data_IF_221250660326
#
_entry.id   IF_221250660326
#
_cell.length_a   1.000
_cell.length_b   1.000
_cell.length_c   1.000
_cell.angle_alpha   90.00
_cell.angle_beta   90.00
_cell.angle_gamma   90.00
#
_symmetry.space_group_name_H-M   'P 1'
#
loop_
_entity.id
_entity.type
_entity.pdbx_description
1 polymer ?
#
# COMPACT_ATOMS: atom_id res chain seq x y z
N UNK A 1 -13.71 14.45 -33.74
CA UNK A 1 -14.23 13.50 -33.67
C UNK A 1 -14.76 13.14 -32.74
N UNK A 2 -13.81 12.68 -31.63
CA UNK A 2 -14.35 12.06 -30.06
C UNK A 2 -15.21 13.08 -29.36
N UNK A 3 -14.44 14.41 -29.12
CA UNK A 3 -14.99 15.63 -28.63
C UNK A 3 -16.66 15.34 -28.86
N UNK A 4 -17.11 15.10 -30.08
CA UNK A 4 -18.27 15.53 -31.06
C UNK A 4 -19.48 13.85 -30.21
N UNK A 5 -18.39 12.85 -30.48
CA UNK A 5 -18.91 11.58 -30.68
C UNK A 5 -19.47 12.14 -28.33
N UNK A 6 -18.85 12.19 -27.70
CA UNK A 6 -18.48 12.58 -26.06
C UNK A 6 -20.29 13.27 -25.76
N UNK A 7 -19.75 15.07 -26.38
CA UNK A 7 -21.61 15.89 -26.58
C UNK A 7 -22.55 14.81 -27.12
N UNK A 8 -22.82 14.26 -28.02
CA UNK A 8 -24.20 14.18 -28.48
C UNK A 8 -24.46 12.79 -28.12
N UNK A 9 -23.77 11.74 -26.92
CA UNK A 9 -23.74 11.09 -26.23
C UNK A 9 -24.66 11.15 -24.79
N UNK A 10 -23.33 12.76 -24.47
CA UNK A 10 -23.96 12.96 -23.21
C UNK A 10 -25.05 13.57 -22.87
N UNK A 11 -25.86 14.74 -24.30
CA UNK A 11 -26.54 15.05 -24.63
C UNK A 11 -27.84 13.76 -24.70
N UNK A 12 -27.79 13.00 -25.10
CA UNK A 12 -28.76 11.72 -25.10
C UNK A 12 -28.65 10.56 -23.82
N UNK A 13 -27.87 11.33 -23.00
CA UNK A 13 -27.69 10.17 -21.62
C UNK A 13 -27.20 8.69 -22.34
N UNK A 14 -27.02 8.66 -23.30
CA UNK A 14 -26.17 7.01 -23.25
C UNK A 14 -24.68 7.32 -23.42
N UNK A 15 -24.28 5.74 -22.33
CA UNK A 15 -23.48 5.52 -21.98
C UNK A 15 -22.73 5.12 -23.38
N UNK A 16 -21.12 5.61 -23.45
CA UNK A 16 -20.24 5.48 -24.79
C UNK A 16 -18.56 4.92 -23.88
N UNK A 17 -18.46 3.99 -25.23
CA UNK A 17 -16.84 3.51 -24.80
C UNK A 17 -16.16 4.17 -25.77
N UNK A 18 -15.36 4.78 -25.56
CA UNK A 18 -14.29 5.14 -26.85
C UNK A 18 -13.05 4.26 -26.74
N UNK A 19 -12.31 3.56 -27.50
CA UNK A 19 -11.15 2.95 -27.44
C UNK A 19 -10.65 3.35 -28.85
N UNK A 20 -9.26 3.61 -28.72
CA UNK A 20 -8.38 3.61 -29.78
C UNK A 20 -8.35 3.04 -30.93
N UNK A 21 -8.73 3.25 -32.16
CA UNK A 21 -8.73 2.03 -33.29
C UNK A 21 -7.12 0.90 -33.35
N UNK A 22 -6.22 1.18 -32.64
CA UNK A 22 -5.05 0.48 -32.44
C UNK A 22 -5.54 -1.01 -31.28
N UNK A 23 -6.08 -0.06 -30.45
CA UNK A 23 -6.53 -1.09 -29.06
C UNK A 23 -7.91 -1.83 -29.03
N UNK A 24 -8.29 -1.80 -30.18
CA UNK A 24 -9.55 -2.68 -29.96
C UNK A 24 -9.75 -3.91 -30.32
N UNK A 25 -8.73 -4.39 -30.35
CA UNK A 25 -8.02 -5.80 -30.54
C UNK A 25 -7.78 -6.53 -29.31
N UNK A 26 -7.63 -5.40 -28.37
CA UNK A 26 -7.72 -5.91 -26.94
C UNK A 26 -8.46 -5.45 -25.92
N UNK A 27 -9.87 -5.25 -26.50
CA UNK A 27 -11.28 -4.77 -25.70
C UNK A 27 -11.94 -5.83 -25.90
N UNK A 28 -11.95 -7.06 -26.52
CA UNK A 28 -13.06 -8.18 -26.37
C UNK A 28 -13.80 -8.52 -25.31
N UNK A 29 -13.06 -8.27 -23.56
CA UNK A 29 -14.14 -8.55 -22.87
C UNK A 29 -14.81 -7.60 -22.33
N UNK A 30 -15.20 -6.30 -23.02
CA UNK A 30 -15.87 -5.38 -23.22
C UNK A 30 -17.17 -5.73 -23.23
N UNK A 31 -17.64 -7.09 -24.15
CA UNK A 31 -18.65 -8.03 -23.87
C UNK A 31 -19.48 -8.60 -23.23
N UNK A 32 -18.12 -8.92 -22.21
CA UNK A 32 -18.29 -9.40 -20.55
C UNK A 32 -19.06 -8.57 -19.90
N UNK A 33 -19.06 -7.36 -20.32
CA UNK A 33 -19.27 -6.15 -18.81
C UNK A 33 -20.85 -6.66 -18.65
N UNK A 34 -20.93 -5.99 -17.49
CA UNK A 34 -22.68 -5.71 -16.60
C UNK A 34 -23.01 -4.22 -17.45
N UNK A 35 -24.11 -3.91 -18.06
CA UNK A 35 -24.70 -2.83 -18.01
C UNK A 35 -24.09 -1.62 -17.24
N UNK A 36 -24.37 -1.44 -15.90
CA UNK A 36 -23.95 -0.86 -14.97
C UNK A 36 -22.51 -0.43 -15.16
N UNK A 37 -21.58 -1.39 -15.54
CA UNK A 37 -20.42 -0.54 -16.17
C UNK A 37 -20.20 0.22 -17.08
N UNK A 38 -20.65 0.33 -18.11
CA UNK A 38 -20.79 0.88 -18.98
C UNK A 38 -21.21 2.18 -18.71
N UNK A 39 -22.63 2.44 -17.87
CA UNK A 39 -22.74 3.77 -17.38
C UNK A 39 -22.14 4.28 -16.67
N UNK A 40 -20.65 3.82 -16.09
CA UNK A 40 -20.15 3.66 -14.96
C UNK A 40 -18.33 4.31 -15.61
N UNK A 41 -18.48 4.24 -16.95
CA UNK A 41 -17.24 3.63 -17.98
C UNK A 41 -15.96 5.30 -17.69
N UNK A 42 -17.23 6.28 -17.29
CA UNK A 42 -15.52 7.46 -17.12
C UNK A 42 -15.33 7.69 -16.13
N UNK A 43 -16.04 6.94 -14.96
CA UNK A 43 -16.12 7.60 -13.65
C UNK A 43 -14.59 7.50 -12.80
N UNK A 44 -14.01 6.48 -13.36
CA UNK A 44 -12.31 5.99 -12.71
C UNK A 44 -11.79 6.84 -13.26
N UNK A 45 -10.86 7.28 -12.36
CA UNK A 45 -9.47 7.94 -12.91
C UNK A 45 -8.27 7.32 -12.60
N UNK A 46 -6.80 6.94 -12.79
CA UNK A 46 -5.97 6.45 -12.66
C UNK A 46 -4.64 7.37 -12.45
N UNK A 47 -3.89 6.92 -11.32
CA UNK A 47 -2.87 7.58 -11.39
C UNK A 47 -1.54 5.89 -10.85
N UNK A 48 -0.23 6.37 -11.56
CA UNK A 48 0.54 5.25 -11.84
C UNK A 48 1.66 5.85 -10.69
N UNK A 49 2.08 5.28 -9.72
CA UNK A 49 3.23 6.08 -8.84
C UNK A 49 3.96 4.91 -8.64
N UNK A 50 5.11 5.95 -8.84
CA UNK A 50 6.72 5.32 -8.55
C UNK A 50 7.61 5.39 -7.37
N UNK A 51 8.18 4.30 -6.74
CA UNK A 51 8.65 4.64 -5.76
C UNK A 51 10.76 4.32 -6.25
N UNK A 52 11.34 5.37 -6.29
CA UNK A 52 12.57 5.14 -6.39
C UNK A 52 13.94 5.58 -6.13
N UNK A 53 14.65 4.89 -5.87
CA UNK A 53 16.12 5.77 -5.08
C UNK A 53 17.07 6.09 -5.85
N UNK A 54 18.29 4.80 -5.90
CA UNK A 54 19.77 4.73 -7.04
C UNK A 54 19.64 3.86 -7.33
N UNK A 55 18.62 3.40 -8.46
CA UNK A 55 18.61 2.41 -9.11
C UNK A 55 18.59 2.97 -10.47
N UNK A 56 19.24 3.47 -11.60
CA UNK A 56 18.84 4.30 -12.92
C UNK A 56 18.38 3.04 -14.07
N UNK A 57 18.74 1.92 -14.10
CA UNK A 57 18.70 0.74 -14.84
C UNK A 57 17.10 0.06 -14.72
N UNK A 58 16.73 0.26 -13.64
CA UNK A 58 16.14 -0.65 -12.74
C UNK A 58 14.52 0.01 -13.53
N UNK A 59 14.48 1.57 -12.77
CA UNK A 59 13.81 2.25 -13.11
C UNK A 59 13.79 2.46 -14.86
N UNK A 60 14.65 2.57 -15.65
CA UNK A 60 14.43 2.98 -17.59
C UNK A 60 13.89 1.63 -17.60
N UNK A 61 13.90 0.59 -16.64
CA UNK A 61 13.37 -0.68 -17.21
C UNK A 61 11.68 -0.89 -17.18
N UNK A 62 11.50 -0.35 -15.96
CA UNK A 62 10.14 0.13 -15.81
C UNK A 62 9.43 0.94 -16.72
N UNK A 63 9.97 2.37 -16.77
CA UNK A 63 9.32 3.32 -17.90
C UNK A 63 9.04 3.27 -18.83
N UNK A 64 10.13 2.09 -19.63
CA UNK A 64 9.89 1.49 -20.70
C UNK A 64 8.97 0.65 -20.69
N UNK A 65 8.51 -0.44 -19.96
CA UNK A 65 7.59 -0.93 -20.04
C UNK A 65 6.05 -0.29 -19.46
N UNK A 66 6.31 0.77 -18.74
CA UNK A 66 5.24 2.00 -18.82
C UNK A 66 4.45 2.40 -20.14
N UNK A 67 5.90 2.71 -20.71
CA UNK A 67 5.26 3.31 -21.94
C UNK A 67 4.68 2.47 -23.44
N UNK A 68 4.88 1.91 -22.88
CA UNK A 68 4.39 0.59 -23.86
C UNK A 68 3.84 -0.16 -23.73
N UNK A 69 2.84 0.27 -22.75
CA UNK A 69 1.62 -0.38 -22.43
C UNK A 69 0.18 0.05 -23.17
N UNK A 70 -0.41 -0.89 -23.13
CA UNK A 70 -2.09 -0.40 -23.53
C UNK A 70 -3.29 0.10 -22.73
N UNK A 71 -3.47 1.67 -22.39
CA UNK A 71 -4.21 2.23 -21.44
C UNK A 71 -5.45 2.74 -22.41
N UNK A 72 -6.00 2.12 -23.08
CA UNK A 72 -6.84 2.26 -24.11
C UNK A 72 -7.85 3.39 -23.88
N UNK A 73 -6.93 4.21 -23.97
CA UNK A 73 -7.23 6.02 -24.30
C UNK A 73 -7.56 6.70 -22.92
N UNK A 74 -7.48 5.88 -22.10
CA UNK A 74 -7.84 6.74 -20.73
C UNK A 74 -6.66 7.18 -20.28
N UNK A 75 -7.06 8.49 -20.04
CA UNK A 75 -5.74 9.41 -19.09
C UNK A 75 -5.36 8.77 -17.90
N UNK A 76 -4.15 8.50 -17.74
CA UNK A 76 -3.39 7.88 -16.40
C UNK A 76 -2.66 8.83 -16.19
N UNK A 77 -2.51 9.65 -15.03
CA UNK A 77 -1.39 10.78 -14.27
C UNK A 77 -0.13 9.44 -13.51
N UNK A 78 0.91 10.27 -14.15
CA UNK A 78 2.21 9.12 -13.55
C UNK A 78 2.58 10.21 -12.61
N UNK A 79 3.42 9.97 -10.99
CA UNK A 79 3.99 10.29 -10.32
C UNK A 79 5.23 9.92 -10.15
N UNK A 80 6.84 10.66 -9.97
CA UNK A 80 7.84 9.22 -9.84
C UNK A 80 7.82 9.90 -8.16
N UNK A 81 8.36 9.20 -7.17
CA UNK A 81 8.57 9.56 -5.83
C UNK A 81 9.71 8.77 -5.57
N UNK A 82 11.03 9.86 -5.51
CA UNK A 82 12.54 10.03 -5.38
C UNK A 82 12.52 9.81 -3.90
N UNK A 83 13.21 8.99 -3.35
CA UNK A 83 14.04 8.89 -2.21
C UNK A 83 14.93 10.28 -1.99
N UNK A 84 15.82 10.45 -1.01
CA UNK A 84 16.53 11.76 -0.82
C UNK A 84 17.78 11.37 -1.25
N UNK A 85 17.99 10.16 -1.10
CA UNK A 85 19.37 9.49 -1.86
C UNK A 85 19.46 9.24 -3.60
N UNK A 86 18.19 9.74 -3.86
CA UNK A 86 18.38 9.29 -5.34
C UNK A 86 19.47 10.42 -5.93
N UNK A 87 20.02 9.25 -7.01
CA UNK A 87 21.46 9.85 -7.83
C UNK A 87 20.92 10.98 -9.00
N UNK A 88 22.06 11.21 -9.34
CA UNK A 88 21.87 12.59 -10.29
C UNK A 88 21.42 11.60 -11.42
N UNK A 89 22.03 10.28 -12.17
CA UNK A 89 21.34 9.86 -13.24
C UNK A 89 19.82 9.43 -13.05
N UNK A 90 19.49 8.78 -11.74
CA UNK A 90 17.79 8.56 -11.25
C UNK A 90 17.28 9.88 -11.78
N UNK A 91 17.54 11.31 -11.42
CA UNK A 91 17.27 12.45 -11.41
C UNK A 91 16.80 12.90 -13.37
N UNK A 92 17.59 12.76 -13.64
CA UNK A 92 17.94 12.98 -14.99
C UNK A 92 17.06 11.91 -15.92
N UNK A 93 16.77 10.48 -15.39
CA UNK A 93 15.72 10.28 -16.05
C UNK A 93 14.38 10.06 -15.53
N UNK A 94 13.89 10.66 -14.36
CA UNK A 94 12.37 11.18 -13.97
C UNK A 94 12.41 11.91 -14.35
N UNK A 95 13.11 13.10 -14.41
CA UNK A 95 12.87 14.08 -15.30
C UNK A 95 12.85 14.39 -16.77
N UNK A 96 13.78 13.68 -16.98
CA UNK A 96 13.60 13.78 -18.94
C UNK A 96 12.48 12.37 -19.60
N UNK A 97 12.01 11.97 -18.81
CA UNK A 97 10.74 10.99 -19.21
C UNK A 97 9.66 11.85 -20.00
N UNK A 98 9.30 11.63 -21.00
CA UNK A 98 7.99 12.48 -21.77
C UNK A 98 6.64 11.34 -21.17
N UNK A 99 6.26 11.74 -20.80
CA UNK A 99 4.65 10.77 -20.67
C UNK A 99 3.21 11.32 -21.34
N UNK A 100 3.33 10.39 -22.44
CA UNK A 100 1.96 10.74 -23.34
C UNK A 100 0.75 10.37 -22.93
N UNK A 101 0.18 9.40 -21.82
CA UNK A 101 -1.18 9.10 -21.20
C UNK A 101 -1.50 10.27 -20.00
N UNK A 102 -1.03 11.19 -19.76
CA UNK A 102 -1.25 11.92 -18.55
C UNK A 102 -0.37 13.61 -17.76
N UNK A 103 -0.71 13.77 -16.89
CA UNK A 103 -0.28 15.01 -16.25
C UNK A 103 1.12 13.92 -15.78
N UNK A 104 2.40 14.45 -15.63
CA UNK A 104 3.75 13.65 -15.18
C UNK A 104 4.36 14.77 -13.89
N UNK A 105 4.22 14.37 -12.60
CA UNK A 105 4.57 15.02 -11.71
C UNK A 105 6.51 14.23 -11.11
N UNK A 106 6.74 15.01 -10.85
CA UNK A 106 8.65 14.39 -10.01
C UNK A 106 7.90 14.96 -8.66
N UNK A 107 8.48 13.58 -7.58
CA UNK A 107 8.94 14.56 -6.79
C UNK A 107 9.97 14.00 -6.14
N UNK A 108 10.74 14.85 -5.32
CA UNK A 108 12.23 14.22 -4.14
C UNK A 108 11.96 15.22 -3.11
N UNK A 109 12.50 13.83 -2.18
CA UNK A 109 12.49 13.87 -0.46
C UNK A 109 13.28 14.81 -0.12
N UNK A 110 13.37 15.33 0.92
CA UNK A 110 14.26 16.23 1.21
C UNK A 110 14.95 15.89 2.26
N UNK A 111 14.31 14.70 3.17
CA UNK A 111 15.07 13.34 4.18
C UNK A 111 14.43 11.95 4.11
N UNK A 112 15.34 11.38 4.06
CA UNK A 112 15.50 9.66 3.41
C UNK A 112 13.62 9.35 4.60
N UNK A 113 13.03 8.85 3.95
CA UNK A 113 11.71 8.60 4.86
C UNK A 113 12.17 6.42 5.25
N UNK A 114 11.91 6.19 4.22
CA UNK A 114 12.54 4.94 4.83
C UNK A 114 11.01 4.03 4.07
N UNK A 115 11.19 2.56 3.73
CA UNK A 115 9.71 2.13 2.93
C UNK A 115 9.02 2.45 3.90
N UNK A 116 8.68 2.51 5.07
CA UNK A 116 7.08 3.13 5.13
C UNK A 116 6.32 3.77 4.85
N UNK A 117 7.09 5.09 5.05
CA UNK A 117 7.30 6.58 4.62
C UNK A 117 7.00 6.50 2.87
N UNK A 118 7.64 5.53 2.37
CA UNK A 118 8.28 5.45 0.80
C UNK A 118 7.34 5.07 0.24
N UNK A 119 6.32 3.96 0.70
CA UNK A 119 4.88 3.43 0.48
C UNK A 119 3.70 4.26 0.83
N UNK A 120 3.59 4.84 1.53
CA UNK A 120 2.35 5.24 2.18
C UNK A 120 2.06 6.35 2.18
N UNK A 121 3.29 7.25 1.70
CA UNK A 121 3.01 8.41 1.16
C UNK A 121 3.31 8.95 -0.55
N UNK A 122 3.39 7.28 -1.40
CA UNK A 122 3.33 7.87 -2.41
C UNK A 122 2.65 8.23 -3.10
N UNK A 123 1.32 7.98 -2.66
CA UNK A 123 0.12 8.42 -3.38
C UNK A 123 -0.98 8.93 -2.26
N UNK A 124 -2.32 9.47 -2.51
CA UNK A 124 -3.02 10.03 -1.90
C UNK A 124 -4.36 10.38 -2.82
N UNK A 125 -5.37 9.78 -3.07
CA UNK A 125 -6.09 9.55 -3.87
C UNK A 125 -6.89 11.26 -3.30
N UNK A 126 -7.29 11.64 -4.71
CA UNK A 126 -7.77 13.25 -4.82
C UNK A 126 -9.60 12.75 -4.91
N UNK A 127 -10.34 11.77 -4.86
CA UNK A 127 -11.31 11.78 -4.87
C UNK A 127 -11.68 9.95 -4.76
N UNK A 128 -12.95 9.42 -4.43
CA UNK A 128 -13.26 8.42 -4.39
C UNK A 128 -13.33 7.07 -5.23
N UNK A 129 -13.59 7.82 -6.65
CA UNK A 129 -13.10 7.42 -7.93
C UNK A 129 -11.21 8.00 -8.51
N UNK A 130 -10.45 8.05 -7.81
CA UNK A 130 -9.17 7.81 -8.29
C UNK A 130 -8.46 6.85 -7.80
N UNK A 131 -7.72 6.13 -8.38
CA UNK A 131 -7.24 4.66 -8.39
C UNK A 131 -5.76 4.81 -8.37
N UNK A 132 -5.43 4.42 -7.20
CA UNK A 132 -3.68 4.37 -7.31
C UNK A 132 -2.98 2.88 -7.78
N UNK A 133 -1.69 3.27 -9.25
CA UNK A 133 -1.34 1.73 -9.09
C UNK A 133 0.10 1.99 -8.87
N UNK A 134 0.41 1.34 -7.63
CA UNK A 134 1.85 1.64 -6.93
C UNK A 134 3.02 0.49 -7.43
N UNK A 135 4.04 1.09 -7.84
CA UNK A 135 5.25 0.33 -8.72
C UNK A 135 6.38 0.70 -7.94
N UNK A 136 7.26 -0.23 -7.77
CA UNK A 136 9.20 0.26 -7.09
C UNK A 136 9.75 -0.01 -8.61
N UNK A 137 10.96 1.03 -8.34
CA UNK A 137 11.45 0.35 -9.98
C UNK A 137 12.37 -0.55 -10.49
N UNK A 138 12.17 -1.77 -9.39
CA UNK A 138 12.57 -3.36 -9.32
C UNK A 138 11.74 -3.50 -10.09
N UNK A 139 10.26 -3.26 -10.44
CA UNK A 139 9.04 -4.27 -10.99
C UNK A 139 9.33 -3.67 -12.82
N UNK A 140 8.64 -4.83 -13.28
CA UNK A 140 8.79 -4.60 -14.78
C UNK A 140 7.14 -5.28 -15.08
N UNK A 141 6.38 -4.10 -16.01
CA UNK A 141 4.87 -4.25 -16.25
C UNK A 141 4.43 -5.28 -17.25
N UNK A 142 3.64 -6.09 -17.54
CA UNK A 142 3.35 -6.27 -18.75
C UNK A 142 2.57 -5.34 -19.78
N UNK A 143 2.70 -5.43 -21.11
CA UNK A 143 1.57 -4.48 -21.82
C UNK A 143 0.44 -4.52 -21.71
N UNK A 144 -0.25 -5.03 -20.77
CA UNK A 144 -2.12 -5.65 -20.60
C UNK A 144 -1.59 -5.15 -18.89
N UNK A 145 -0.96 -4.77 -18.54
CA UNK A 145 -1.11 -4.13 -16.63
C UNK A 145 -2.07 -3.48 -16.83
N UNK A 146 -2.63 -2.30 -17.48
CA UNK A 146 -3.97 -1.25 -17.39
C UNK A 146 -5.35 -2.07 -17.87
N UNK A 147 -5.07 -2.90 -18.96
CA UNK A 147 -6.12 -3.48 -19.42
C UNK A 147 -6.79 -4.60 -18.56
N UNK A 148 -6.01 -5.37 -17.35
CA UNK A 148 -6.51 -6.21 -16.41
C UNK A 148 -6.92 -5.47 -15.40
N UNK A 149 -6.23 -4.29 -15.09
CA UNK A 149 -6.51 -3.39 -14.09
C UNK A 149 -8.14 -2.58 -14.29
N UNK A 150 -8.54 -2.55 -15.37
CA UNK A 150 -9.58 -1.62 -16.21
C UNK A 150 -10.44 -2.79 -16.23
N UNK A 151 -10.02 -3.69 -16.40
CA UNK A 151 -11.31 -5.07 -16.86
C UNK A 151 -12.01 -5.43 -14.96
N UNK A 152 -10.93 -5.77 -14.28
CA UNK A 152 -11.29 -6.42 -12.76
C UNK A 152 -12.27 -4.95 -12.14
N UNK A 153 -11.15 -3.68 -12.54
CA UNK A 153 -12.24 -2.37 -11.96
C UNK A 153 -13.62 -2.49 -12.22
N UNK A 154 -14.13 -2.65 -13.67
CA UNK A 154 -15.00 -2.37 -14.03
C UNK A 154 -16.29 -3.58 -13.45
N UNK A 155 -15.67 -4.91 -13.26
CA UNK A 155 -16.59 -5.73 -13.12
C UNK A 155 -16.86 -5.39 -11.56
N UNK A 156 -16.09 -5.86 -10.68
CA UNK A 156 -15.72 -5.90 -9.28
C UNK A 156 -16.04 -4.44 -8.38
N UNK A 157 -16.31 -3.32 -9.01
CA UNK A 157 -16.45 -1.92 -8.23
C UNK A 157 -17.42 -1.01 -8.88
N UNK A 158 -17.54 -0.99 -10.53
CA UNK A 158 -18.38 -0.24 -11.05
C UNK A 158 -19.51 -1.11 -11.63
N UNK A 159 -19.58 -2.53 -11.87
CA UNK A 159 -19.91 -3.34 -12.36
C UNK A 159 -21.73 -3.45 -11.44
N UNK A 160 -22.16 -5.09 -11.46
CA UNK A 160 -23.47 -5.19 -10.59
C UNK A 160 -23.20 -5.06 -9.30
N UNK A 161 -24.27 -4.78 -8.76
CA UNK A 161 -23.92 -4.51 -7.26
C UNK A 161 -24.02 -5.78 -6.68
N UNK A 162 -24.27 -6.90 -6.86
CA UNK A 162 -23.72 -8.28 -6.40
C UNK A 162 -22.40 -8.87 -6.88
N UNK A 163 -21.88 -8.28 -8.11
CA UNK A 163 -20.18 -8.76 -7.81
C UNK A 163 -19.42 -7.51 -7.74
N UNK A 164 -20.35 -6.35 -6.45
CA UNK A 164 -19.36 -5.28 -5.85
C UNK A 164 -19.33 -5.79 -4.23
N UNK A 165 -18.14 -5.45 -3.76
CA UNK A 165 -18.21 -5.45 -2.00
C UNK A 165 -16.94 -4.27 -1.39
N UNK A 166 -17.18 -3.99 -0.25
CA UNK A 166 -16.67 -2.85 0.50
C UNK A 166 -15.43 -3.28 0.83
N UNK A 167 -15.24 -4.89 1.44
CA UNK A 167 -13.79 -5.48 1.64
C UNK A 167 -13.25 -6.33 0.55
N UNK A 168 -13.29 -5.86 -1.05
CA UNK A 168 -12.08 -5.58 -2.03
C UNK A 168 -11.24 -4.20 -1.94
N UNK A 169 -9.86 -4.56 -1.80
CA UNK A 169 -9.12 -3.25 -1.76
C UNK A 169 -8.03 -3.09 -2.22
N UNK A 170 -8.11 -3.61 -3.02
CA UNK A 170 -7.74 -3.67 -4.42
C UNK A 170 -7.40 -4.59 -5.26
N UNK A 171 -6.49 -4.53 -6.03
CA UNK A 171 -5.94 -5.89 -7.68
C UNK A 171 -4.67 -5.92 -7.83
N UNK A 172 -3.82 -6.98 -7.24
CA UNK A 172 -2.76 -7.49 -7.91
C UNK A 172 -2.19 -7.52 -9.34
N UNK A 173 -1.18 -7.04 -9.37
CA UNK A 173 -0.70 -7.12 -11.04
C UNK A 173 0.24 -8.63 -10.53
N UNK A 174 0.77 -9.41 -9.70
CA UNK A 174 1.37 -10.55 -9.47
C UNK A 174 0.86 -11.69 -8.87
N UNK A 175 1.49 -12.49 -9.44
CA UNK A 175 0.95 -13.96 -8.61
C UNK A 175 1.75 -14.30 -7.78
N UNK A 176 2.35 -14.55 -6.24
CA UNK A 176 3.11 -15.18 -5.33
C UNK A 176 3.28 -16.64 -5.82
N UNK A 177 4.46 -16.62 -5.94
CA UNK A 177 5.28 -17.91 -5.41
C UNK A 177 6.21 -18.49 -4.42
N UNK A 178 6.10 -17.45 -3.45
CA UNK A 178 6.35 -17.88 -2.14
C UNK A 178 4.56 -17.11 -1.08
N UNK A 179 5.23 -18.50 0.41
CA UNK A 179 4.23 -18.13 1.05
C UNK A 179 4.61 -17.05 1.99
N UNK A 180 5.28 -15.82 2.41
CA UNK A 180 6.07 -14.94 2.98
C UNK A 180 5.31 -15.10 4.15
N UNK A 181 4.08 -15.16 4.50
CA UNK A 181 3.84 -15.30 6.24
C UNK A 181 4.09 -16.42 6.66
N UNK A 182 4.40 -17.91 6.09
CA UNK A 182 4.76 -18.92 7.10
C UNK A 182 6.21 -19.46 7.40
N UNK A 183 6.69 -19.38 7.86
CA UNK A 183 8.15 -20.48 8.62
C UNK A 183 8.56 -21.32 7.35
N UNK A 184 9.65 -20.97 7.47
CA UNK A 184 10.06 -21.46 5.89
C UNK A 184 9.99 -20.95 4.55
N UNK A 185 8.79 -20.31 4.79
CA UNK A 185 8.27 -19.45 3.31
C UNK A 185 7.79 -20.12 2.18
N UNK A 186 7.43 -21.42 2.49
CA UNK A 186 7.41 -22.49 1.19
C UNK A 186 6.67 -21.97 -0.10
N UNK A 187 7.72 -22.59 -1.29
CA UNK A 187 6.88 -22.64 -2.41
C UNK A 187 5.55 -22.81 -2.76
N UNK A 188 4.62 -22.50 -3.34
CA UNK A 188 3.85 -22.67 -3.99
C UNK A 188 3.47 -22.61 -5.28
N UNK A 189 2.12 -23.20 -5.54
CA UNK A 189 1.75 -22.66 -7.16
C UNK A 189 0.12 -22.10 -6.85
N UNK A 190 -0.10 -21.40 -7.41
CA UNK A 190 -1.62 -21.12 -7.44
C UNK A 190 -2.54 -21.59 -8.18
N UNK A 191 -2.25 -22.45 -9.40
CA UNK A 191 -2.96 -22.95 -10.88
C UNK A 191 -3.04 -24.39 -10.01
N UNK A 192 -2.12 -24.97 -9.30
CA UNK A 192 -1.91 -26.66 -9.24
C UNK A 192 -3.06 -26.41 -7.53
N UNK A 193 -2.72 -25.56 -6.50
CA UNK A 193 -3.45 -25.33 -5.11
C UNK A 193 -4.83 -25.54 -5.77
N UNK A 194 -5.41 -24.32 -6.67
CA UNK A 194 -6.91 -24.27 -6.69
C UNK A 194 -7.44 -25.05 -7.73
N UNK A 195 -6.62 -25.60 -8.53
CA UNK A 195 -7.29 -27.04 -9.13
C UNK A 195 -7.37 -28.13 -7.95
N UNK A 196 -6.99 -28.68 -7.14
CA UNK A 196 -6.81 -29.76 -5.77
C UNK A 196 -8.36 -29.22 -5.55
N UNK A 197 -8.66 -28.08 -5.20
CA UNK A 197 -9.69 -28.01 -4.36
C UNK A 197 -10.68 -27.36 -5.43
N UNK A 198 -10.39 -26.73 -6.56
CA UNK A 198 -12.25 -25.94 -7.34
C UNK A 198 -12.44 -26.69 -8.70
N UNK A 199 -11.30 -27.67 -9.22
CA UNK A 199 -11.01 -28.25 -10.78
C UNK A 199 -11.12 -27.18 -11.65
N UNK A 200 -10.82 -26.22 -11.17
CA UNK A 200 -10.61 -24.52 -12.17
C UNK A 200 -8.96 -24.44 -12.00
N UNK A 201 -8.43 -24.23 -12.79
CA UNK A 201 -7.00 -24.18 -13.27
C UNK A 201 -6.56 -22.81 -13.32
N UNK A 202 -7.40 -22.12 -13.93
CA UNK A 202 -7.05 -20.61 -14.19
C UNK A 202 -8.00 -19.71 -13.91
N UNK A 203 -8.38 -19.38 -12.68
CA UNK A 203 -9.05 -18.35 -11.89
C UNK A 203 -8.38 -17.64 -11.02
N UNK A 204 -8.68 -15.77 -11.09
CA UNK A 204 -8.43 -15.04 -10.52
C UNK A 204 -8.83 -15.11 -8.97
N UNK A 205 -8.39 -15.18 -7.69
CA UNK A 205 -8.36 -15.80 -6.51
C UNK A 205 -8.28 -14.18 -5.75
N UNK A 206 -9.06 -14.51 -4.44
CA UNK A 206 -9.00 -13.35 -3.18
C UNK A 206 -7.64 -13.78 -1.95
N UNK A 207 -6.91 -12.79 -1.54
CA UNK A 207 -6.75 -13.04 -0.34
C UNK A 207 -6.46 -11.50 0.45
N UNK A 208 -6.34 -11.57 1.46
CA UNK A 208 -6.03 -10.77 2.56
C UNK A 208 -4.57 -10.31 2.98
N UNK A 209 -4.03 -10.27 1.77
CA UNK A 209 -2.74 -9.84 1.65
C UNK A 209 -2.15 -9.03 0.41
N UNK A 210 -1.80 -7.41 0.97
CA UNK A 210 -1.21 -6.77 0.27
C UNK A 210 0.01 -7.12 -0.61
N UNK A 211 -0.31 -6.72 -1.91
CA UNK A 211 0.98 -6.91 -3.05
C UNK A 211 1.86 -5.56 -3.21
N UNK A 212 3.29 -6.02 -2.95
CA UNK A 212 4.45 -5.23 -3.21
C UNK A 212 5.08 -5.11 -4.52
N UNK A 213 4.38 -6.01 -5.21
CA UNK A 213 5.12 -5.85 -6.73
C UNK A 213 4.52 -5.88 -7.68
N UNK A 214 3.69 -4.41 -7.20
CA UNK A 214 2.87 -4.01 -8.46
C UNK A 214 1.40 -4.07 -7.75
N UNK A 215 0.33 -3.49 -7.83
CA UNK A 215 -0.98 -3.41 -7.66
C UNK A 215 -1.43 -2.16 -7.66
N UNK A 216 -3.41 -2.39 -8.12
CA UNK A 216 -3.99 -1.60 -7.96
C UNK A 216 -4.72 -0.84 -6.45
N UNK A 217 -4.22 -0.36 -6.01
CA UNK A 217 -4.89 0.03 -4.44
C UNK A 217 -6.73 0.98 -4.61
N UNK A 218 -7.85 0.34 -3.98
CA UNK A 218 -8.57 1.58 -3.93
C UNK A 218 -8.47 2.58 -2.73
N UNK A 219 -9.09 3.72 -3.93
CA UNK A 219 -9.23 5.07 -2.41
C UNK A 219 -10.08 4.80 -1.41
N UNK A 220 -10.88 4.08 -1.14
CA UNK A 220 -11.73 3.88 0.11
C UNK A 220 -10.45 3.04 1.07
N UNK A 221 -9.71 2.16 0.71
CA UNK A 221 -9.35 1.38 1.49
C UNK A 221 -7.69 1.82 1.68
N UNK A 222 -7.20 2.62 0.63
CA UNK A 222 -6.05 3.53 1.14
C UNK A 222 -6.20 4.64 2.23
N UNK A 223 -7.21 5.37 1.68
CA UNK A 223 -7.42 6.52 3.17
C UNK A 223 -7.76 5.58 4.24
N UNK A 224 -8.18 4.24 4.53
CA UNK A 224 -8.24 3.46 5.67
C UNK A 224 -6.99 3.29 6.35
N UNK A 225 -6.36 3.04 4.90
CA UNK A 225 -5.04 2.29 5.88
C UNK A 225 -4.31 3.43 6.35
N UNK A 226 -4.17 4.86 6.03
CA UNK A 226 -3.32 6.39 6.10
C UNK A 226 -4.17 6.20 7.39
N UNK A 227 -4.88 6.01 7.98
CA UNK A 227 -6.08 6.45 9.23
C UNK A 227 -5.33 5.23 10.16
N UNK A 228 -4.96 4.20 9.72
CA UNK A 228 -4.89 3.07 10.26
C UNK A 228 -2.99 3.21 10.83
N UNK A 229 -2.68 3.16 9.75
CA UNK A 229 -1.36 3.71 10.23
C UNK A 229 -0.81 4.80 11.29
N UNK A 230 -1.52 5.73 10.98
CA UNK A 230 -1.23 7.12 11.92
C UNK A 230 -1.56 6.51 13.25
N UNK A 231 -2.37 6.03 13.35
CA UNK A 231 -3.12 5.07 14.53
C UNK A 231 -1.84 4.35 15.44
N UNK A 232 -1.59 3.36 14.52
CA UNK A 232 -0.78 2.61 15.06
C UNK A 232 0.80 3.03 15.25
N UNK A 233 1.15 4.21 14.41
CA UNK A 233 2.47 4.54 14.54
C UNK A 233 2.53 5.83 16.01
N UNK A 234 0.89 6.36 16.27
CA UNK A 234 0.72 6.99 17.68
C UNK A 234 1.22 6.22 18.43
N UNK A 235 0.25 5.10 18.64
CA UNK A 235 -0.06 4.15 19.67
C UNK A 235 0.55 2.57 19.59
N UNK A 236 2.76 2.74 19.17
CA UNK A 236 3.76 1.62 19.13
C UNK A 236 3.31 0.50 20.81
N UNK A 237 2.69 0.56 21.70
CA UNK A 237 2.36 -0.87 22.39
C UNK A 237 1.49 -1.21 21.85
N UNK A 238 0.34 -1.11 20.95
CA UNK A 238 -0.49 -1.72 20.77
C UNK A 238 -0.02 -3.04 19.36
N UNK A 239 -0.16 -3.84 20.05
CA UNK A 239 0.13 -5.13 19.35
C UNK A 239 -1.31 -5.76 18.54
N UNK A 240 -1.06 -5.70 17.23
CA UNK A 240 -2.22 -7.12 16.49
C UNK A 240 -1.27 -8.59 16.29
N UNK A 241 -1.58 -9.28 16.80
CA UNK A 241 -1.05 -10.56 16.82
C UNK A 241 -2.05 -11.11 16.21
N UNK A 242 -1.58 -12.12 14.65
CA UNK A 242 -2.25 -13.11 13.47
C UNK A 242 -1.54 -13.90 13.81
N UNK A 243 -1.85 -14.66 14.72
CA UNK A 243 -1.59 -15.87 15.04
C UNK A 243 -1.09 -17.20 14.06
N UNK A 244 0.05 -17.36 13.80
CA UNK A 244 1.00 -18.40 13.04
C UNK A 244 1.69 -17.33 12.00
N UNK A 245 1.65 -16.05 12.35
CA UNK A 245 1.97 -14.91 11.22
C UNK A 245 3.26 -14.41 11.21
N UNK A 246 4.52 -15.01 10.47
CA UNK A 246 5.36 -14.34 10.21
C UNK A 246 5.66 -12.56 10.36
N UNK A 247 4.54 -12.24 9.94
CA UNK A 247 4.22 -10.53 9.57
C UNK A 247 4.32 -10.10 11.61
N UNK A 248 4.26 -10.64 11.75
CA UNK A 248 4.01 -10.27 13.64
C UNK A 248 5.40 -9.56 14.08
N UNK A 249 6.77 -10.51 13.04
CA UNK A 249 8.30 -10.21 13.55
C UNK A 249 8.77 -8.86 12.96
N UNK A 250 8.16 -8.53 11.72
CA UNK A 250 8.02 -7.64 11.40
C UNK A 250 8.26 -6.58 12.01
N UNK A 251 9.83 -5.31 11.36
CA UNK A 251 9.66 -3.96 11.93
C UNK A 251 9.21 -3.01 11.05
N UNK A 252 9.84 -2.62 9.81
CA UNK A 252 10.27 -1.97 9.35
C UNK A 252 9.02 -2.30 7.85
N UNK A 253 8.37 -2.95 7.88
CA UNK A 253 7.30 -3.27 6.60
C UNK A 253 6.01 -2.32 6.75
N UNK A 254 5.79 -1.40 5.87
CA UNK A 254 4.21 -1.21 5.74
C UNK A 254 3.21 -2.22 5.07
N UNK A 255 3.70 -3.13 4.65
CA UNK A 255 2.71 -4.48 4.26
C UNK A 255 2.36 -5.03 5.69
N UNK A 256 3.33 -5.09 6.73
CA UNK A 256 2.77 -5.37 8.32
C UNK A 256 1.16 -4.80 8.66
N UNK A 257 1.41 -3.47 8.85
CA UNK A 257 0.31 -2.36 9.01
C UNK A 257 -0.94 -3.00 7.76
N UNK A 258 -0.83 -2.90 6.78
CA UNK A 258 -1.77 -3.21 5.70
C UNK A 258 -2.41 -4.69 6.37
N UNK A 259 -1.56 -5.37 6.58
CA UNK A 259 -2.06 -6.78 6.56
C UNK A 259 -3.11 -6.79 8.08
N UNK A 260 -2.34 -6.31 9.35
CA UNK A 260 -2.95 -6.09 10.99
C UNK A 260 -4.70 -5.36 10.07
N UNK A 261 -4.54 -4.26 9.13
CA UNK A 261 -5.62 -4.17 8.91
C UNK A 261 -6.66 -4.95 8.55
N UNK A 262 -6.39 -5.36 7.24
CA UNK A 262 -7.05 -6.04 6.21
C UNK A 262 -7.74 -7.78 6.95
N UNK A 263 -6.56 -8.19 7.79
CA UNK A 263 -7.00 -8.99 8.79
C UNK A 263 -8.06 -9.02 9.51
N UNK A 264 -8.11 -7.57 10.26
CA UNK A 264 -8.77 -7.22 11.14
C UNK A 264 -10.53 -6.66 10.94
N UNK A 265 -10.54 -6.27 9.66
CA UNK A 265 -11.80 -6.05 8.58
C UNK A 265 -12.15 -6.97 7.81
N UNK A 266 -11.45 -8.05 7.75
CA UNK A 266 -12.05 -8.98 6.70
C UNK A 266 -11.92 -8.49 5.03
N UNK A 267 -10.70 -7.34 4.72
CA UNK A 267 -10.64 -6.92 3.73
C UNK A 267 -9.72 -7.97 2.73
N UNK A 268 -10.12 -8.17 1.35
CA UNK A 268 -9.29 -8.83 0.25
C UNK A 268 -8.54 -8.22 -0.44
N UNK A 269 -7.57 -8.43 -1.44
CA UNK A 269 -6.66 -8.32 -2.71
C UNK A 269 -7.65 -9.07 -3.75
N UNK A 270 -8.00 -9.07 -5.11
CA UNK A 270 -7.70 -9.63 -6.05
C UNK A 270 -6.46 -10.32 -6.45
N UNK A 271 -6.52 -11.25 -7.11
CA UNK A 271 -4.97 -11.97 -7.53
C UNK A 271 -4.92 -12.56 -8.89
N UNK A 272 -4.19 -11.91 -9.68
CA UNK A 272 -4.51 -13.20 -11.26
C UNK A 272 -3.92 -14.18 -10.81
N UNK A 273 -4.10 -15.22 -11.66
CA UNK A 273 -4.27 -16.89 -11.76
C UNK A 273 -4.48 -17.54 -12.83
N UNK A 274 -3.35 -17.44 -13.62
CA UNK A 274 -3.05 -17.94 -15.14
C UNK A 274 -1.76 -18.55 -15.39
N UNK A 275 -2.17 -19.45 -16.21
CA UNK A 275 -0.88 -20.89 -16.31
C UNK A 275 0.56 -20.08 -16.14
N UNK A 276 1.27 -21.02 -15.83
CA UNK A 276 2.44 -20.93 -15.12
C UNK A 276 2.98 -19.42 -14.47
N UNK A 277 1.51 -19.27 -13.51
CA UNK A 277 1.78 -18.30 -12.51
C UNK A 277 1.90 -16.88 -13.43
N UNK A 278 1.41 -16.59 -14.98
CA UNK A 278 1.96 -15.47 -15.50
C UNK A 278 1.14 -14.47 -14.90
N UNK A 279 1.91 -13.43 -14.90
CA UNK A 279 1.09 -11.84 -14.03
C UNK A 279 1.61 -10.95 -15.14
N UNK A 280 1.07 -10.04 -14.67
CA UNK A 280 0.99 -8.38 -15.16
C UNK A 280 2.20 -7.54 -14.20
N UNK A 281 2.99 -7.81 -13.46
CA UNK A 281 4.12 -7.33 -13.04
C UNK A 281 5.02 -9.01 -12.75
N UNK A 282 6.03 -8.08 -12.91
CA UNK A 282 7.79 -9.17 -12.38
C UNK A 282 8.34 -8.61 -11.65
N UNK A 283 9.21 -9.17 -10.64
CA UNK A 283 9.91 -8.48 -9.94
C UNK A 283 11.48 -8.77 -10.08
N UNK A 284 12.40 -7.87 -10.73
CA UNK A 284 13.75 -8.07 -10.89
C UNK A 284 14.69 -8.38 -9.68
N UNK A 285 14.24 -8.23 -8.11
CA UNK A 285 15.25 -8.53 -7.35
C UNK A 285 16.16 -7.37 -7.12
N UNK A 286 16.03 -6.22 -7.38
CA UNK A 286 16.48 -5.20 -7.65
C UNK A 286 17.77 -5.15 -6.23
N UNK A 287 18.78 -4.66 -5.98
CA UNK A 287 19.98 -4.64 -4.80
C UNK A 287 18.96 -3.32 -4.04
N UNK A 288 18.89 -3.98 -2.76
CA UNK A 288 17.99 -2.63 -1.59
C UNK A 288 17.93 -3.18 -0.53
N UNK A 289 16.69 -2.29 0.36
CA UNK A 289 16.81 -3.03 2.07
C UNK A 289 16.37 -4.28 2.44
N UNK A 290 15.73 -5.20 1.44
CA UNK A 290 15.59 -6.89 1.51
C UNK A 290 16.73 -7.24 0.52
N UNK A 291 17.43 -6.99 -0.03
CA UNK A 291 18.72 -7.83 -0.64
C UNK A 291 19.87 -7.49 -0.75
N UNK A 292 20.68 -7.62 0.27
CA UNK A 292 22.14 -7.17 0.17
C UNK A 292 22.89 -8.04 -1.05
N UNK A 293 23.00 -6.81 -2.20
CA UNK A 293 24.03 -7.09 -2.65
C UNK A 293 24.20 -8.54 -3.97
N UNK A 294 23.97 -8.60 -5.13
CA UNK A 294 24.12 -9.73 -6.21
C UNK A 294 25.13 -10.28 -5.66
N UNK A 295 25.44 -11.92 -5.05
CA UNK A 295 26.24 -12.23 -4.90
C UNK A 295 26.33 -13.67 -3.60
N UNK A 296 25.07 -14.30 -3.87
CA UNK A 296 25.29 -15.46 -3.16
C UNK A 296 24.13 -15.61 -1.89
N UNK A 297 23.18 -14.72 -2.08
CA UNK A 297 22.43 -15.29 -0.98
C UNK A 297 21.71 -16.41 -0.94
N UNK A 298 21.61 -17.42 -0.72
CA UNK A 298 20.87 -19.08 -1.22
C UNK A 298 19.44 -18.79 -0.56
N UNK A 299 18.86 -17.82 -0.19
CA UNK A 299 17.42 -17.72 0.19
C UNK A 299 16.51 -16.95 -0.60
N UNK A 300 17.40 -16.19 -1.53
CA UNK A 300 16.77 -15.26 -3.03
C UNK A 300 17.04 -15.72 -4.27
N UNK A 301 16.79 -16.89 -4.59
CA UNK A 301 16.52 -17.08 -6.06
C UNK A 301 15.64 -16.39 -6.98
N UNK A 302 16.00 -15.91 -8.10
CA UNK A 302 15.02 -15.44 -9.53
C UNK A 302 13.77 -15.95 -9.32
N UNK A 303 13.71 -17.51 -9.57
CA UNK A 303 12.90 -18.38 -10.00
C UNK A 303 11.44 -17.71 -8.65
N UNK A 304 11.95 -17.84 -7.54
CA UNK A 304 10.85 -17.22 -6.17
C UNK A 304 10.43 -16.08 -6.47
N UNK A 305 10.82 -15.38 -7.30
CA UNK A 305 10.46 -13.65 -7.32
C UNK A 305 9.79 -13.32 -9.06
N UNK A 306 10.68 -13.65 -9.96
CA UNK A 306 10.22 -13.74 -11.11
C UNK A 306 9.02 -14.33 -12.12
N UNK A 307 8.17 -13.72 -12.34
CA UNK A 307 7.15 -14.83 -13.02
C UNK A 307 6.84 -14.29 -14.74
N UNK A 308 6.54 -14.76 -15.51
CA UNK A 308 6.63 -14.68 -16.92
C UNK A 308 5.06 -13.48 -16.87
N UNK A 309 5.74 -12.55 -18.14
CA UNK A 309 4.67 -11.54 -18.32
C UNK A 309 3.57 -11.74 -19.06
N UNK A 310 2.14 -11.66 -19.12
CA UNK A 310 1.44 -11.09 -19.89
C UNK A 310 2.08 -10.96 -21.54
N UNK A 311 2.14 -10.97 -22.64
CA UNK A 311 2.40 -10.24 -24.35
C UNK A 311 1.28 -10.92 -24.78
N UNK A 312 0.41 -11.40 -24.80
CA UNK A 312 -0.75 -11.87 -25.52
C UNK A 312 -2.04 -11.73 -24.40
N UNK A 313 -3.09 -10.70 -24.43
CA UNK A 313 -3.87 -10.68 -23.64
C UNK A 313 -5.00 -11.63 -24.30
N UNK A 314 -5.46 -12.04 -25.68
CA UNK A 314 -6.53 -12.57 -26.02
C UNK A 314 -6.43 -14.15 -25.78
N UNK A 315 -5.06 -14.80 -25.76
CA UNK A 315 -4.80 -16.38 -25.62
C UNK A 315 -4.80 -16.05 -23.83
N UNK A 316 -4.37 -14.89 -23.21
CA UNK A 316 -4.78 -14.79 -21.89
C UNK A 316 -6.37 -15.03 -20.77
N UNK A 317 -7.24 -14.51 -22.01
CA UNK A 317 -8.65 -14.21 -22.08
C UNK A 317 -9.46 -15.29 -21.84
N UNK A 318 -8.60 -16.27 -23.31
CA UNK A 318 -9.49 -17.66 -22.90
C UNK A 318 -8.97 -18.39 -21.50
N UNK A 319 -8.07 -18.54 -21.03
CA UNK A 319 -7.56 -19.15 -19.74
C UNK A 319 -8.90 -18.89 -18.44
N UNK A 320 -9.61 -18.07 -18.68
CA UNK A 320 -10.98 -17.52 -18.08
C UNK A 320 -11.71 -18.35 -17.62
N UNK A 321 -12.46 -18.92 -17.18
CA UNK A 321 -13.63 -20.10 -17.07
C UNK A 321 -14.54 -19.35 -17.55
N UNK A 322 -14.85 -19.55 -19.16
CA UNK A 322 -15.93 -18.75 -19.78
C UNK A 322 -15.48 -17.72 -20.45
N UNK A 323 -14.19 -17.67 -20.56
CA UNK A 323 -13.56 -16.60 -21.26
C UNK A 323 -14.32 -15.38 -20.22
N UNK A 324 -14.22 -14.96 -19.41
CA UNK A 324 -14.74 -13.90 -18.58
C UNK A 324 -14.34 -13.71 -17.54
N UNK A 325 -14.32 -12.86 -16.73
CA UNK A 325 -14.17 -12.62 -15.21
C UNK A 325 -15.51 -13.52 -14.40
N UNK A 326 -15.12 -14.04 -13.36
CA UNK A 326 -16.46 -14.93 -12.26
C UNK A 326 -17.28 -13.84 -11.68
N UNK A 327 -18.21 -14.48 -11.06
CA UNK A 327 -18.97 -13.60 -10.71
C UNK A 327 -18.11 -13.70 -9.08
N UNK A 328 -18.52 -12.64 -8.34
CA UNK A 328 -18.03 -12.50 -7.20
C UNK A 328 -17.87 -13.61 -6.14
N UNK A 329 -19.51 -13.85 -6.21
CA UNK A 329 -19.76 -15.39 -5.41
C UNK A 329 -19.02 -16.18 -5.83
N UNK A 330 -18.40 -16.47 -7.07
CA UNK A 330 -17.66 -17.44 -7.60
C UNK A 330 -16.18 -18.02 -7.48
N UNK A 331 -15.92 -16.36 -7.30
CA UNK A 331 -14.59 -16.46 -6.84
C UNK A 331 -14.36 -17.31 -5.51
N UNK A 332 -12.91 -17.83 -5.50
CA UNK A 332 -12.38 -18.56 -4.42
C UNK A 332 -11.26 -18.12 -3.67
N UNK A 333 -10.67 -18.36 -2.60
CA UNK A 333 -9.48 -17.35 -1.64
C UNK A 333 -8.96 -18.19 -1.23
N UNK A 334 -8.05 -17.80 -0.37
CA UNK A 334 -7.31 -18.21 0.61
C UNK A 334 -6.67 -17.02 2.19
N UNK A 335 -6.82 -17.76 3.14
CA UNK A 335 -6.66 -16.88 4.31
C UNK A 335 -5.24 -16.19 4.52
N UNK A 336 -4.30 -15.34 5.28
CA UNK A 336 -3.14 -14.63 5.40
C UNK A 336 -2.21 -15.97 5.44
N UNK A 337 -2.78 -16.91 5.70
CA UNK A 337 -1.34 -18.54 6.21
C UNK A 337 -1.61 -19.25 5.18
N UNK A 338 -2.68 -19.21 3.72
CA UNK A 338 -2.62 -19.83 2.67
C UNK A 338 -3.57 -21.29 2.90
N UNK A 339 -4.31 -21.05 3.61
CA UNK A 339 -5.83 -22.20 4.16
C UNK A 339 -6.81 -21.76 2.76
N UNK A 340 -6.70 -22.20 1.87
CA UNK A 340 -8.74 -22.39 1.53
C UNK A 340 -9.42 -21.87 2.05
N UNK A 341 -10.09 -20.70 1.26
CA UNK A 341 -11.10 -20.14 2.07
C UNK A 341 -12.17 -19.84 0.51
N UNK A 342 -13.82 -19.95 1.08
CA UNK A 342 -14.80 -19.69 -0.17
C UNK A 342 -14.83 -18.16 0.03
N UNK A 343 -14.77 -17.28 -0.96
CA UNK A 343 -15.73 -15.63 -0.40
C UNK A 343 -16.61 -15.25 -0.18
N UNK A 344 -17.31 -16.02 0.69
CA UNK A 344 -18.50 -15.05 1.48
C UNK A 344 -17.98 -15.71 3.17
N UNK A 345 -16.69 -16.40 3.35
CA UNK A 345 -15.67 -15.80 4.32
C UNK A 345 -15.40 -14.71 4.47
N UNK A 346 -14.99 -13.77 3.30
CA UNK A 346 -14.65 -12.64 3.37
C UNK A 346 -15.83 -11.48 3.59
N UNK A 347 -17.07 -12.03 2.72
CA UNK A 347 -17.71 -10.80 2.38
C UNK A 347 -19.08 -10.91 3.72
N UNK A 348 -19.11 -12.38 4.61
CA UNK A 348 -19.88 -12.17 5.78
C UNK A 348 -19.33 -11.51 6.68
N UNK A 349 -18.08 -11.17 6.61
CA UNK A 349 -17.17 -10.49 8.08
C UNK A 349 -16.84 -9.58 7.79
N UNK A 350 -17.15 -8.91 6.91
CA UNK A 350 -16.81 -7.77 6.84
C UNK A 350 -17.71 -6.87 7.39
N UNK A 351 -16.40 -5.65 8.37
CA UNK A 351 -17.35 -5.19 9.25
C UNK A 351 -16.90 -3.09 9.47
N UNK A 352 -18.03 -2.53 8.46
CA UNK A 352 -18.28 -1.24 8.63
C UNK A 352 -17.83 -0.39 9.98
N UNK A 353 -18.39 -1.20 10.80
CA UNK A 353 -18.87 -1.10 12.44
C UNK A 353 -17.47 -1.20 13.24
N UNK A 354 -16.53 -2.07 12.66
CA UNK A 354 -15.16 -2.92 13.29
C UNK A 354 -14.57 -1.49 13.11
N UNK A 355 -14.11 -0.84 11.56
CA UNK A 355 -13.63 0.31 10.75
C UNK A 355 -13.60 1.55 12.02
N UNK A 356 -14.87 2.13 12.45
CA UNK A 356 -15.52 3.04 13.37
C UNK A 356 -15.16 3.01 15.36
N UNK A 357 -15.63 1.78 15.57
CA UNK A 357 -15.39 1.31 16.94
C UNK A 357 -14.17 1.22 17.18
N UNK A 358 -13.53 0.61 16.55
CA UNK A 358 -12.25 0.32 17.02
C UNK A 358 -11.00 1.69 16.94
N UNK A 359 -11.22 2.44 15.80
CA UNK A 359 -11.21 3.96 15.86
C UNK A 359 -11.55 5.03 17.05
N UNK A 360 -13.04 4.88 17.09
CA UNK A 360 -13.04 5.22 18.63
C UNK A 360 -13.04 4.82 19.99
N UNK A 361 -13.06 3.59 19.87
CA UNK A 361 -12.62 3.18 21.33
C UNK A 361 -10.95 3.45 21.87
N UNK A 362 -10.37 2.82 20.68
CA UNK A 362 -9.11 3.20 20.67
C UNK A 362 -8.95 5.14 20.86
N UNK A 363 -9.38 5.30 19.97
CA UNK A 363 -8.99 7.30 20.47
C UNK A 363 -9.62 7.54 21.83
N UNK A 364 -11.10 6.85 22.33
CA UNK A 364 -11.03 7.23 23.92
C UNK A 364 -10.16 6.86 24.81
N UNK A 365 -9.39 5.89 24.89
CA UNK A 365 -8.80 4.70 25.78
C UNK A 365 -7.29 5.62 25.71
N UNK A 366 -7.09 6.17 24.31
CA UNK A 366 -5.67 6.70 24.30
C UNK A 366 -5.72 7.98 24.87
N UNK A 367 -6.55 8.76 25.16
CA UNK A 367 -7.20 9.96 25.65
C UNK A 367 -7.20 9.62 27.44
N UNK A 368 -8.04 8.52 27.58
CA UNK A 368 -7.90 8.18 29.25
C UNK A 368 -6.50 7.70 29.89
N UNK A 369 -5.98 7.36 29.17
CA UNK A 369 -4.53 6.86 29.33
C UNK A 369 -3.57 8.12 29.12
N UNK A 370 -3.84 9.42 28.24
CA UNK A 370 -2.96 10.59 28.62
C UNK A 370 -3.55 11.26 29.32
N UNK A 371 -4.51 10.82 29.56
CA UNK A 371 -5.26 12.09 31.16
C UNK A 371 -4.85 11.51 32.76
N UNK A 372 -4.40 9.84 32.30
CA UNK A 372 -4.04 9.28 33.65
C UNK A 372 -2.20 9.76 33.72
N UNK A 373 -1.54 9.67 32.39
CA UNK A 373 -0.60 10.00 32.24
C UNK A 373 -0.01 11.73 32.84
N UNK A 374 -0.63 12.46 32.32
CA UNK A 374 -1.03 14.12 32.84
C UNK A 374 -0.74 13.87 34.45
N UNK A 375 -2.11 13.23 35.11
CA UNK A 375 -2.45 13.19 36.27
C UNK A 375 -1.39 13.06 37.17
N UNK A 376 -0.37 11.59 36.79
CA UNK A 376 0.34 11.46 37.39
C UNK A 376 1.69 12.51 37.27
N UNK A 377 1.96 12.84 36.51
CA UNK A 377 3.37 13.77 35.94
C UNK A 377 2.97 14.89 37.02
N UNK A 378 1.64 15.20 37.12
CA UNK A 378 1.55 16.07 37.96
C UNK A 378 1.47 16.47 39.85
N UNK A 379 1.08 15.00 40.01
CA UNK A 379 1.41 14.53 41.51
C UNK A 379 2.92 14.32 41.39
N UNK A 380 3.43 14.24 40.86
CA UNK A 380 5.06 14.04 40.66
C UNK A 380 5.73 15.59 40.89
N UNK A 381 5.16 16.40 40.36
CA UNK A 381 5.76 17.66 39.89
C UNK A 381 5.03 18.53 41.25
N UNK A 382 3.85 18.00 42.25
CA UNK A 382 3.69 18.38 43.14
C UNK A 382 4.24 18.17 44.02
N UNK A 383 5.22 16.54 44.22
CA UNK A 383 5.38 15.86 45.20
C UNK A 383 7.00 16.87 45.38
N UNK A 384 7.47 16.93 44.06
CA UNK A 384 8.99 17.69 43.71
C UNK A 384 8.82 18.98 44.81
N UNK A 385 7.80 19.63 44.30
CA UNK A 385 7.55 20.74 44.95
C UNK A 385 7.56 21.23 46.41
N UNK A 386 6.86 20.17 46.93
CA UNK A 386 6.73 20.19 48.60
C UNK A 386 8.15 19.78 48.93
N UNK A 387 8.81 18.62 48.35
CA UNK A 387 10.31 18.37 49.21
C UNK A 387 10.94 19.44 48.61
N UNK A 388 11.29 20.51 47.60
CA UNK A 388 11.91 21.47 47.66
C UNK A 388 11.68 22.85 48.98
N UNK A 389 10.23 22.89 48.70
CA UNK A 389 9.78 23.60 49.75
C UNK A 389 10.25 23.38 51.90
N UNK A 390 10.20 21.41 51.93
CA UNK A 390 10.76 21.18 52.56
C UNK A 390 12.23 21.11 53.15
N UNK A 391 12.79 21.14 51.61
CA UNK A 391 14.15 21.80 52.32
C UNK A 391 14.41 23.44 52.19
N UNK A 392 13.96 24.01 51.54
CA UNK A 392 13.80 25.67 51.92
C UNK A 392 13.54 25.81 53.13
N UNK A 393 12.73 25.58 53.97
CA UNK A 393 12.38 25.47 55.41
C UNK A 393 13.56 24.53 56.23
N UNK A 394 13.77 23.57 55.97
CA UNK A 394 15.16 23.25 56.55
C UNK A 394 16.70 23.83 56.29
N UNK A 395 16.73 24.52 55.08
CA UNK A 395 17.60 25.83 55.29
C UNK A 395 17.42 27.02 55.77
N UNK A 396 16.48 27.39 56.06
CA UNK A 396 15.82 28.47 57.02
C UNK A 396 16.34 28.05 57.97
N UNK A 397 16.00 27.34 58.48
CA UNK A 397 15.74 26.80 60.26
C UNK A 397 17.53 26.54 60.77
N UNK A 398 18.51 26.25 59.47
CA UNK A 398 20.12 26.07 59.71
C UNK A 398 20.55 27.22 59.98
N UNK A 399 20.09 28.29 58.54
CA UNK A 399 20.72 29.80 58.64
C UNK A 399 20.68 29.93 60.15
N UNK A 400 19.29 30.07 60.57
CA UNK A 400 18.61 31.39 62.44
C UNK A 400 19.50 30.31 62.77
N UNK A 401 19.94 29.37 62.95
CA UNK A 401 20.62 28.87 64.34
C UNK A 401 22.17 29.02 64.36
N UNK A 402 22.93 29.61 63.09
CA UNK A 402 24.31 29.36 62.90
C UNK A 402 24.45 31.63 63.13
N UNK A 403 24.87 31.90 63.84
CA UNK A 403 25.07 33.35 63.42
C UNK A 403 26.59 33.72 63.05
N UNK A 404 26.81 33.89 61.84
CA UNK A 404 28.31 34.68 61.47
C UNK A 404 27.93 34.95 59.90
N UNK A 405 27.07 36.63 60.18
CA UNK A 405 27.20 36.78 58.76
C UNK A 405 28.73 37.33 58.05
N UNK A 406 29.67 36.75 58.77
CA UNK A 406 30.83 37.28 58.13
C UNK A 406 31.50 35.86 56.80
N UNK A 407 31.44 35.01 56.41
CA UNK A 407 31.82 34.12 55.67
C UNK A 407 31.40 33.90 54.47
N UNK A 408 30.65 34.24 53.99
CA UNK A 408 29.47 34.12 52.14
C UNK A 408 29.71 35.36 51.21
N UNK A 409 30.79 36.43 51.26
CA UNK A 409 31.48 37.39 50.87
C UNK A 409 32.74 36.66 50.02
N UNK A 410 33.30 35.56 51.11
CA UNK A 410 34.83 35.54 50.19
C UNK A 410 34.58 34.02 49.09
N UNK A 411 33.33 33.63 48.92
CA UNK A 411 32.98 32.49 47.89
C UNK A 411 32.67 33.11 46.51
N UNK A 412 31.53 34.19 46.48
CA UNK A 412 30.22 34.37 45.30
C UNK A 412 31.78 35.17 44.52
N UNK A 413 33.18 35.63 44.95
CA UNK A 413 34.18 36.22 43.99
C UNK A 413 35.01 35.00 43.40
N UNK A 414 35.23 34.47 43.64
CA UNK A 414 35.70 33.16 43.08
C UNK A 414 35.21 32.52 41.68
N UNK A 415 33.81 32.51 41.01
CA UNK A 415 33.24 32.19 40.03
C UNK A 415 32.94 32.69 38.95
N UNK A 416 33.19 34.18 38.93
CA UNK A 416 33.47 35.19 37.43
C UNK A 416 34.42 35.07 36.42
N UNK A 417 35.46 33.87 36.56
CA UNK A 417 36.61 34.01 36.23
C UNK A 417 37.04 32.98 34.93
N UNK A 418 36.10 31.78 34.75
CA UNK A 418 35.89 30.96 34.05
C UNK A 418 34.82 31.08 33.01
N UNK A 419 35.21 31.26 31.98
CA UNK A 419 34.35 31.37 30.73
C UNK A 419 34.68 32.86 29.41
N UNK A 420 35.65 33.19 29.51
CA UNK A 420 35.82 33.27 28.12
C UNK A 420 37.10 32.97 27.41
N UNK A 421 37.26 31.89 26.81
CA UNK A 421 37.86 31.53 25.29
C UNK A 421 36.58 30.27 24.94
#
# INVERSE_FOLDING_TARGET
VPQLVRLAAAEQQVPHVLVPSPELRHVGWLAHLPPEAYRNWQKPTFRVSIITATRPAELRRLLGSLLNAHYLGDKVDLIINMEATADQTTLQIAHGLRWPHGEKNVRHRVQQGGLIAAVSESWYPGSFDEYGILLEDDIEVSPFFFVWCRYTLMMYKYGAAVDTHPGLFGVSLYTPRRNELVKGKPRWNSNEYFWDKTKTRTSPYVQPLPCSWGAMYFPAAWMSFHRYLQYRMTNPSIKVDIKGSLSNTWKASWKKFFMEMSHSYNMYMLYPNFNNQTSFSTNHLGSGEHIKSAGGDADHLPIDYTVPLVEDWSSLFDQLPGSRLPHLDDLVGMDLLGKFQGIHEFTKHFSVENLQQQTGVAAKEATLAAKAKKKTQRGRKGKEKKQQQMQQGSWKRVVDRSGSQKAIQSVLKKKKSVHKH
#
